data_IF_593833843767
#
_entry.id   IF_593833843767
#
_cell.length_a   1.000
_cell.length_b   1.000
_cell.length_c   1.000
_cell.angle_alpha   90.00
_cell.angle_beta   90.00
_cell.angle_gamma   90.00
#
_symmetry.space_group_name_H-M   'P 1'
#
loop_
_entity.id
_entity.type
_entity.pdbx_description
1 polymer ?
#
# COMPACT_ATOMS: atom_id res chain seq x y z
N UNK A 1 38.72 8.84 -21.39
CA UNK A 1 38.43 7.86 -20.44
C UNK A 1 36.76 8.29 -20.44
N UNK A 2 35.58 7.38 -21.17
CA UNK A 2 34.44 8.36 -21.23
C UNK A 2 33.36 7.41 -20.49
N UNK A 3 32.85 7.75 -19.93
CA UNK A 3 31.86 7.15 -18.92
C UNK A 3 30.92 7.03 -19.64
N UNK A 4 30.51 5.17 -19.71
CA UNK A 4 29.39 4.56 -19.94
C UNK A 4 28.30 4.52 -18.88
N UNK A 5 27.62 5.63 -19.19
CA UNK A 5 26.65 5.43 -18.15
C UNK A 5 25.16 4.98 -19.31
N UNK A 6 25.22 3.95 -18.90
CA UNK A 6 24.37 2.62 -19.89
C UNK A 6 23.00 3.17 -19.01
N UNK A 7 22.23 3.73 -19.90
CA UNK A 7 20.53 4.09 -19.19
C UNK A 7 20.02 2.91 -18.35
N UNK A 8 19.97 2.85 -17.42
CA UNK A 8 19.12 1.89 -16.26
C UNK A 8 18.18 1.37 -17.24
N UNK A 9 17.77 0.39 -17.72
CA UNK A 9 16.59 -0.19 -18.76
C UNK A 9 15.58 0.12 -17.35
N UNK A 10 14.65 1.15 -17.43
CA UNK A 10 13.65 0.96 -16.83
C UNK A 10 12.43 -0.38 -16.58
N UNK A 11 12.71 -0.99 -15.11
CA UNK A 11 11.98 -2.34 -15.12
C UNK A 11 10.44 -2.29 -14.73
N UNK A 12 9.75 -2.77 -15.98
CA UNK A 12 7.90 -2.78 -15.93
C UNK A 12 7.61 -3.73 -15.32
N UNK A 13 6.51 -3.19 -14.21
CA UNK A 13 5.85 -4.08 -13.44
C UNK A 13 4.56 -3.84 -13.77
N UNK A 14 4.16 -5.18 -14.04
CA UNK A 14 2.40 -5.38 -14.26
C UNK A 14 1.91 -5.68 -12.74
N UNK A 15 0.91 -5.10 -12.49
CA UNK A 15 -0.14 -5.39 -11.41
C UNK A 15 -1.53 -5.89 -12.10
N UNK A 16 -2.15 -6.92 -11.68
CA UNK A 16 -3.50 -6.58 -12.22
C UNK A 16 -4.52 -6.56 -10.94
N UNK A 17 -4.95 -5.80 -11.21
CA UNK A 17 -6.30 -5.27 -10.19
C UNK A 17 -7.57 -5.64 -11.23
N UNK A 18 -8.72 -5.87 -10.70
CA UNK A 18 -10.38 -5.63 -11.09
C UNK A 18 -10.36 -4.08 -11.45
N UNK A 19 -11.36 -3.99 -12.38
CA UNK A 19 -11.65 -2.52 -12.27
C UNK A 19 -11.99 -1.97 -11.19
N UNK A 20 -12.98 -2.82 -10.62
CA UNK A 20 -13.35 -2.34 -9.08
C UNK A 20 -12.27 -1.85 -7.88
N UNK A 21 -11.09 -2.51 -8.07
CA UNK A 21 -9.78 -2.91 -7.21
C UNK A 21 -9.78 -1.28 -7.65
N UNK A 22 -9.18 -0.72 -9.02
CA UNK A 22 -8.17 0.09 -9.13
C UNK A 22 -8.75 1.30 -8.86
N UNK A 23 -10.46 1.31 -9.42
CA UNK A 23 -11.66 2.62 -9.19
C UNK A 23 -11.06 2.93 -7.56
N UNK A 24 -11.50 2.21 -6.52
CA UNK A 24 -11.04 1.93 -5.01
C UNK A 24 -9.65 2.63 -4.77
N UNK A 25 -8.99 2.61 -5.51
CA UNK A 25 -7.74 2.67 -5.18
C UNK A 25 -7.43 4.34 -6.03
N UNK A 26 -8.19 4.34 -7.06
CA UNK A 26 -8.25 5.76 -7.36
C UNK A 26 -8.59 6.85 -5.98
N UNK A 27 -9.63 6.58 -5.88
CA UNK A 27 -10.85 7.21 -5.08
C UNK A 27 -10.15 7.46 -3.92
N UNK A 28 -8.87 6.92 -3.66
CA UNK A 28 -8.12 6.94 -2.07
C UNK A 28 -7.15 7.83 -2.29
N UNK A 29 -6.20 7.73 -3.44
CA UNK A 29 -5.07 8.67 -3.83
C UNK A 29 -5.50 10.32 -4.03
N UNK A 30 -7.31 9.90 -5.13
CA UNK A 30 -7.54 11.17 -5.06
C UNK A 30 -7.93 11.99 -3.19
N UNK A 31 -8.44 11.19 -2.41
CA UNK A 31 -9.06 11.76 -0.90
C UNK A 31 -7.77 12.24 -0.26
N UNK A 32 -6.49 11.73 -0.47
CA UNK A 32 -5.34 11.73 0.08
C UNK A 32 -4.17 12.99 -0.48
N UNK A 33 -4.86 13.03 -2.03
CA UNK A 33 -4.09 13.93 -2.75
C UNK A 33 -2.71 13.87 -3.15
N UNK A 34 -2.98 11.99 -3.39
CA UNK A 34 -1.37 11.78 -4.07
C UNK A 34 -1.39 10.73 -5.22
N UNK A 35 -0.59 10.63 -5.93
CA UNK A 35 -0.87 9.71 -7.43
C UNK A 35 -1.23 7.99 -6.48
N UNK A 36 -1.95 7.12 -7.84
CA UNK A 36 -2.31 6.37 -7.39
C UNK A 36 -0.99 5.17 -7.34
N UNK A 37 0.40 5.22 -7.86
CA UNK A 37 1.31 4.71 -7.38
C UNK A 37 2.14 4.93 -6.01
N UNK A 38 1.92 5.93 -5.32
CA UNK A 38 1.99 6.15 -3.44
C UNK A 38 1.16 6.18 -3.25
N UNK A 39 -0.50 6.00 -3.56
CA UNK A 39 -1.27 5.44 -2.78
C UNK A 39 -1.45 3.90 -2.97
N UNK A 40 -0.70 2.95 -3.52
CA UNK A 40 -0.33 1.64 -3.58
C UNK A 40 0.32 1.44 -2.78
N UNK A 41 1.84 1.92 -3.10
CA UNK A 41 2.80 1.63 -2.25
C UNK A 41 2.83 2.08 -0.69
N UNK A 42 1.92 2.68 -0.26
CA UNK A 42 1.18 3.03 1.35
C UNK A 42 0.31 1.54 1.70
N UNK A 43 -0.29 1.47 0.87
CA UNK A 43 -1.15 0.15 0.81
C UNK A 43 -0.47 -0.93 1.47
N UNK A 44 0.52 -1.11 0.33
CA UNK A 44 1.75 -1.93 0.45
C UNK A 44 2.27 -2.50 2.17
N UNK A 45 2.66 -1.08 2.29
CA UNK A 45 3.44 -0.70 3.50
C UNK A 45 2.98 -1.33 4.64
N UNK A 46 1.05 -0.96 4.58
CA UNK A 46 0.86 -0.91 5.71
C UNK A 46 0.29 -2.53 6.25
N UNK A 47 -0.35 -3.35 4.67
CA UNK A 47 -0.49 -4.63 4.73
C UNK A 47 0.69 -5.49 5.25
N UNK A 48 1.82 -5.17 4.90
CA UNK A 48 3.18 -5.93 5.02
C UNK A 48 3.48 -5.81 7.13
N UNK A 49 2.66 -4.59 7.48
CA UNK A 49 3.10 -4.10 9.02
C UNK A 49 2.16 -4.88 9.60
N UNK A 50 0.71 -4.89 9.00
CA UNK A 50 -0.41 -5.87 9.72
C UNK A 50 0.09 -7.33 9.61
N UNK A 51 0.79 -7.96 8.71
CA UNK A 51 0.92 -9.13 8.77
C UNK A 51 1.97 -9.25 9.71
N UNK A 52 3.17 -8.82 9.56
CA UNK A 52 4.15 -9.22 11.04
C UNK A 52 3.59 -9.33 12.29
N UNK A 53 2.87 -7.81 12.58
CA UNK A 53 2.34 -8.01 13.29
C UNK A 53 1.89 -8.84 14.23
N UNK A 54 1.16 -9.12 13.32
CA UNK A 54 0.40 -10.89 13.57
C UNK A 54 0.68 -12.02 13.55
N UNK A 55 2.05 -12.20 13.10
CA UNK A 55 2.82 -13.43 12.81
C UNK A 55 3.52 -13.34 14.34
N UNK A 56 3.85 -11.94 14.56
CA UNK A 56 4.22 -11.96 16.18
C UNK A 56 3.10 -12.23 17.39
N UNK A 57 2.18 -12.16 16.51
CA UNK A 57 0.86 -12.76 17.70
C UNK A 57 0.36 -11.36 18.09
N UNK A 58 0.45 -10.19 18.02
CA UNK A 58 0.22 -9.02 18.15
C UNK A 58 -1.33 -8.80 17.56
N UNK A 59 -2.01 -8.31 18.72
CA UNK A 59 -3.18 -7.22 18.93
C UNK A 59 -3.05 -6.35 17.86
N UNK A 60 -3.57 -5.80 16.38
CA UNK A 60 -3.65 -4.65 15.94
C UNK A 60 -5.12 -3.65 16.20
N UNK A 61 -5.07 -3.22 16.57
CA UNK A 61 -5.96 -1.74 16.96
C UNK A 61 -5.75 -0.54 16.29
N UNK A 62 -7.34 0.29 15.22
CA UNK A 62 -7.21 0.94 15.07
C UNK A 62 -8.17 1.82 16.21
N UNK A 63 -7.47 3.35 16.28
CA UNK A 63 -8.26 3.86 16.83
C UNK A 63 -8.98 5.00 15.82
N UNK A 64 -10.57 4.96 16.31
CA UNK A 64 -11.22 5.88 15.81
C UNK A 64 -11.07 7.20 16.17
N UNK A 65 -11.89 8.54 15.47
CA UNK A 65 -12.01 9.92 16.04
C UNK A 65 -12.97 10.04 16.89
N UNK A 66 -13.68 9.10 17.46
CA UNK A 66 -14.68 9.08 18.91
C UNK A 66 -13.76 8.41 19.61
N UNK A 67 -12.56 8.07 19.12
CA UNK A 67 -11.62 7.27 20.79
C UNK A 67 -11.76 5.78 21.15
N UNK A 68 -13.06 5.14 19.99
CA UNK A 68 -13.41 3.82 20.13
C UNK A 68 -12.47 2.94 19.59
N UNK A 69 -11.44 2.14 19.61
CA UNK A 69 -10.61 1.53 18.90
C UNK A 69 -10.78 0.18 18.83
N UNK A 70 -11.15 -0.26 17.45
CA UNK A 70 -11.67 -1.42 16.87
C UNK A 70 -10.44 -2.61 16.59
N UNK A 71 -9.88 -3.64 16.47
CA UNK A 71 -9.43 -4.78 16.20
C UNK A 71 -9.33 -4.71 15.13
N UNK A 72 -8.10 -4.71 13.92
CA UNK A 72 -7.84 -5.01 12.89
C UNK A 72 -7.58 -6.34 12.17
N UNK A 73 -8.17 -7.01 11.42
CA UNK A 73 -8.20 -8.00 10.54
C UNK A 73 -7.75 -8.17 9.45
N UNK A 74 -6.28 -8.48 8.62
CA UNK A 74 -7.01 -9.08 7.34
C UNK A 74 -7.15 -10.29 6.98
N UNK A 75 -8.32 -10.73 6.38
CA UNK A 75 -8.30 -11.44 6.56
C UNK A 75 -7.93 -11.85 4.42
N UNK A 76 -7.23 -13.32 4.42
CA UNK A 76 -7.06 -13.82 3.38
C UNK A 76 -7.80 -14.49 2.71
#
# INVERSE_FOLDING_TARGET
MEGNRRGAEMKKVLFQLTDDQYARLQGLASRMGVTTSEALRRAIDVYQFIKEAQEEGAEIRKRSKSGEDSVVHIIG
#
